data_IF_319404545043
#
_entry.id   IF_319404545043
#
_cell.length_a   1.000
_cell.length_b   1.000
_cell.length_c   1.000
_cell.angle_alpha   90.00
_cell.angle_beta   90.00
_cell.angle_gamma   90.00
#
_symmetry.space_group_name_H-M   'P 1'
#
loop_
_entity.id
_entity.type
_entity.pdbx_description
1 polymer ?
#
# COMPACT_ATOMS: atom_id res chain seq x y z
N UNK A 1 -55.73 -5.03 50.40
CA UNK A 1 -55.94 -4.55 49.56
C UNK A 1 -54.46 -4.79 48.58
N UNK A 2 -54.67 -5.71 47.46
CA UNK A 2 -53.88 -5.96 46.65
C UNK A 2 -53.26 -4.88 45.97
N UNK A 3 -52.47 -4.61 45.30
CA UNK A 3 -51.87 -3.64 44.24
C UNK A 3 -51.08 -4.31 43.67
N UNK A 4 -51.32 -4.58 42.35
CA UNK A 4 -51.07 -5.20 41.39
C UNK A 4 -49.89 -4.96 40.46
N UNK A 5 -48.73 -5.29 40.82
CA UNK A 5 -47.50 -4.52 39.89
C UNK A 5 -47.29 -5.27 38.81
N UNK A 6 -47.91 -4.29 37.93
CA UNK A 6 -47.90 -5.11 36.34
C UNK A 6 -45.84 -4.71 35.87
N UNK A 7 -45.44 -5.82 36.02
CA UNK A 7 -44.05 -5.97 35.54
C UNK A 7 -44.33 -6.02 33.89
N UNK A 8 -44.21 -4.60 32.87
CA UNK A 8 -43.99 -4.42 31.84
C UNK A 8 -42.78 -5.48 31.23
N UNK A 9 -42.77 -6.46 30.86
CA UNK A 9 -41.47 -7.09 30.09
C UNK A 9 -41.08 -6.44 28.92
N UNK A 10 -39.94 -5.39 28.70
CA UNK A 10 -39.91 -4.53 27.43
C UNK A 10 -38.72 -5.92 26.88
N UNK A 11 -39.52 -6.38 25.77
CA UNK A 11 -38.71 -7.22 24.82
C UNK A 11 -38.19 -6.39 23.73
N UNK A 12 -36.96 -5.86 24.27
CA UNK A 12 -35.66 -5.67 23.21
C UNK A 12 -35.84 -6.22 22.38
N UNK A 13 -36.23 -6.13 21.18
CA UNK A 13 -35.68 -6.67 19.77
C UNK A 13 -34.53 -5.87 19.80
N UNK A 14 -33.43 -7.23 20.20
CA UNK A 14 -32.33 -6.98 19.29
C UNK A 14 -32.35 -7.28 17.87
N UNK A 15 -32.40 -6.27 17.12
CA UNK A 15 -32.20 -6.50 15.64
C UNK A 15 -30.70 -7.21 15.71
N UNK A 16 -30.80 -8.18 15.68
CA UNK A 16 -28.94 -8.98 15.00
C UNK A 16 -28.98 -8.58 13.41
N UNK A 17 -28.24 -6.89 13.70
CA UNK A 17 -27.84 -7.43 12.01
C UNK A 17 -27.01 -8.20 12.13
N UNK A 18 -27.22 -9.37 11.41
CA UNK A 18 -25.97 -9.98 11.36
C UNK A 18 -25.46 -9.45 10.44
N UNK A 19 -24.36 -9.39 10.88
CA UNK A 19 -22.84 -9.10 10.26
C UNK A 19 -22.51 -10.31 9.33
N UNK A 20 -23.12 -10.84 8.33
CA UNK A 20 -22.36 -11.59 7.76
C UNK A 20 -20.68 -11.82 7.75
N UNK A 21 -20.18 -12.07 8.77
CA UNK A 21 -18.52 -11.36 8.55
C UNK A 21 -18.66 -12.30 7.53
N UNK A 22 -18.09 -12.34 5.94
CA UNK A 22 -17.71 -12.75 5.22
C UNK A 22 -17.03 -14.26 5.23
N UNK A 23 -17.21 -15.26 5.10
CA UNK A 23 -16.81 -16.73 5.48
C UNK A 23 -15.32 -16.19 4.52
N UNK A 24 -14.01 -16.50 5.28
CA UNK A 24 -12.75 -16.04 4.47
C UNK A 24 -13.04 -17.02 3.36
N UNK A 25 -12.80 -16.39 2.15
CA UNK A 25 -12.94 -16.96 0.39
C UNK A 25 -12.56 -18.01 0.62
N UNK A 26 -12.72 -19.21 0.81
CA UNK A 26 -11.92 -20.68 0.64
C UNK A 26 -12.50 -21.27 -0.16
N UNK A 27 -13.81 -20.45 -0.88
CA UNK A 27 -14.31 -21.25 -1.81
C UNK A 27 -14.52 -20.74 -3.17
N UNK A 28 -13.86 -19.05 -3.00
CA UNK A 28 -13.65 -18.75 -4.54
C UNK A 28 -14.02 -19.57 -6.10
N UNK A 29 -14.56 -19.42 -7.33
CA UNK A 29 -14.02 -20.31 -8.38
C UNK A 29 -12.96 -20.03 -8.70
N UNK A 30 -12.41 -20.63 -9.20
CA UNK A 30 -11.12 -21.18 -10.19
C UNK A 30 -11.30 -19.67 -11.14
N UNK A 31 -10.45 -19.10 -10.89
CA UNK A 31 -10.31 -18.22 -11.95
C UNK A 31 -8.98 -18.47 -13.41
N UNK A 32 -9.88 -18.27 -14.27
CA UNK A 32 -9.19 -18.36 -15.41
C UNK A 32 -8.26 -17.05 -15.86
N UNK A 33 -7.39 -17.50 -16.54
CA UNK A 33 -6.43 -16.39 -17.24
C UNK A 33 -7.07 -15.21 -17.94
N UNK A 34 -7.92 -15.96 -18.99
CA UNK A 34 -9.32 -14.98 -19.72
C UNK A 34 -10.14 -13.68 -18.42
N UNK A 35 -10.51 -14.25 -17.22
CA UNK A 35 -10.95 -13.31 -16.51
C UNK A 35 -9.81 -12.21 -15.94
N UNK A 36 -8.47 -12.76 -15.73
CA UNK A 36 -7.70 -11.95 -15.10
C UNK A 36 -7.53 -11.31 -16.49
N UNK A 37 -7.41 -10.86 -17.37
CA UNK A 37 -6.91 -10.01 -18.15
C UNK A 37 -7.93 -9.13 -18.62
N UNK A 38 -9.61 -9.74 -18.96
CA UNK A 38 -10.89 -9.23 -18.80
C UNK A 38 -10.49 -8.03 -17.56
N UNK A 39 -10.39 -8.53 -16.59
CA UNK A 39 -10.52 -7.65 -15.37
C UNK A 39 -9.08 -6.43 -15.31
N UNK A 40 -8.27 -6.62 -15.79
CA UNK A 40 -7.24 -5.82 -16.25
C UNK A 40 -7.50 -4.81 -17.13
N UNK A 41 -8.11 -4.96 -18.19
CA UNK A 41 -8.63 -4.28 -19.19
C UNK A 41 -9.52 -3.17 -18.98
N UNK A 42 -10.69 -3.28 -17.41
CA UNK A 42 -11.46 -2.87 -16.66
C UNK A 42 -10.65 -1.78 -16.49
N UNK A 43 -9.80 -2.19 -15.53
CA UNK A 43 -9.01 -1.10 -14.48
C UNK A 43 -8.24 -0.26 -15.40
N UNK A 44 -7.21 -0.55 -16.21
CA UNK A 44 -6.85 0.28 -17.48
C UNK A 44 -7.66 1.21 -18.18
N UNK A 45 -8.92 0.53 -18.39
CA UNK A 45 -9.87 1.74 -18.98
C UNK A 45 -10.53 2.92 -18.05
N UNK A 46 -10.85 2.03 -16.82
CA UNK A 46 -11.02 3.13 -15.77
C UNK A 46 -9.86 4.01 -15.35
N UNK A 47 -8.65 3.69 -15.24
CA UNK A 47 -7.39 4.85 -14.95
C UNK A 47 -7.43 6.09 -16.10
N UNK A 48 -7.75 5.06 -17.67
CA UNK A 48 -7.37 6.39 -18.43
C UNK A 48 -8.88 7.30 -18.76
N UNK A 49 -9.98 7.09 -18.23
CA UNK A 49 -11.23 7.57 -17.85
C UNK A 49 -10.92 8.89 -17.11
N UNK A 50 -10.24 8.27 -15.77
CA UNK A 50 -9.98 9.23 -14.52
C UNK A 50 -8.58 9.93 -14.27
N UNK A 51 -7.92 9.85 -15.47
CA UNK A 51 -6.92 10.61 -15.33
C UNK A 51 -6.84 12.02 -15.50
N UNK A 52 -6.06 12.96 -14.64
CA UNK A 52 -6.43 14.31 -14.91
C UNK A 52 -5.84 15.23 -16.14
N UNK A 53 -6.20 15.83 -16.48
CA UNK A 53 -6.13 16.89 -17.62
C UNK A 53 -4.49 16.90 -17.87
N UNK A 54 -3.61 17.39 -16.93
CA UNK A 54 -2.31 17.34 -16.57
C UNK A 54 -1.50 15.77 -16.31
N UNK A 55 -1.95 15.09 -16.63
CA UNK A 55 -1.66 13.50 -16.62
C UNK A 55 -0.88 12.81 -15.44
N UNK A 56 -1.60 13.73 -14.03
CA UNK A 56 -2.01 12.96 -12.72
C UNK A 56 -2.90 12.23 -12.23
N UNK A 57 -3.14 11.61 -11.43
CA UNK A 57 -4.26 11.05 -10.70
C UNK A 57 -4.90 11.48 -9.17
N UNK A 58 -5.66 11.74 -9.45
CA UNK A 58 -6.79 11.85 -7.72
C UNK A 58 -6.47 13.71 -7.68
N UNK A 59 -7.18 13.78 -6.67
CA UNK A 59 -7.54 15.31 -6.60
C UNK A 59 -8.03 15.96 -4.80
N UNK A 60 -8.15 17.01 -4.29
CA UNK A 60 -8.91 17.54 -3.42
C UNK A 60 -10.70 17.12 -3.01
N UNK A 61 -10.94 16.75 -4.35
CA UNK A 61 -12.37 16.67 -3.89
C UNK A 61 -13.18 15.55 -3.17
N UNK A 62 -13.73 15.85 -2.38
CA UNK A 62 -14.10 14.51 -1.35
C UNK A 62 -15.50 13.90 -2.25
N UNK A 63 -15.02 12.43 -2.84
CA UNK A 63 -15.94 11.65 -3.76
C UNK A 63 -17.00 10.65 -2.56
N UNK A 64 -16.49 9.91 -1.74
CA UNK A 64 -17.22 9.71 -1.00
C UNK A 64 -17.02 9.98 0.67
N UNK A 65 -17.25 9.42 1.87
CA UNK A 65 -17.93 9.73 3.41
C UNK A 65 -16.47 10.84 3.91
N UNK A 66 -16.49 10.65 5.27
CA UNK A 66 -15.93 11.83 5.80
C UNK A 66 -14.23 11.40 5.46
N UNK A 67 -13.41 12.16 5.46
CA UNK A 67 -11.91 12.12 5.30
C UNK A 67 -11.54 12.93 6.64
N UNK A 68 -10.81 12.18 7.27
CA UNK A 68 -10.37 12.53 8.49
C UNK A 68 -8.50 13.05 8.33
N UNK A 69 -7.70 12.43 7.13
CA UNK A 69 -6.61 12.92 6.75
C UNK A 69 -6.38 14.13 5.40
N UNK A 70 -5.40 14.19 5.30
CA UNK A 70 -4.84 15.14 4.38
C UNK A 70 -5.36 17.12 4.53
N UNK A 71 -5.17 17.42 6.04
CA UNK A 71 -6.33 18.51 6.12
C UNK A 71 -5.21 19.52 5.54
N UNK A 72 -3.90 19.56 4.78
CA UNK A 72 -3.27 20.44 4.74
C UNK A 72 -2.77 20.40 3.17
N UNK A 73 -2.56 21.62 2.22
CA UNK A 73 -2.70 21.31 1.24
C UNK A 73 -0.97 20.38 0.68
N UNK A 74 -0.31 20.73 1.51
CA UNK A 74 1.32 19.94 1.22
C UNK A 74 0.40 18.41 1.16
N UNK A 75 0.12 18.21 1.85
CA UNK A 75 -0.60 16.40 2.53
C UNK A 75 -1.34 16.06 0.98
N UNK A 76 -2.16 17.14 0.46
CA UNK A 76 -2.54 16.63 -0.59
C UNK A 76 -1.76 16.60 -2.11
N UNK A 77 -0.38 17.56 -2.19
CA UNK A 77 0.03 16.67 -3.01
C UNK A 77 1.08 15.47 -2.75
N UNK A 78 1.64 14.59 -0.99
CA UNK A 78 2.20 14.21 -1.14
C UNK A 78 1.18 12.75 -1.71
N UNK A 79 0.01 12.92 -0.90
CA UNK A 79 -1.21 12.23 -1.85
C UNK A 79 -1.28 11.56 -3.43
N UNK A 80 -1.31 12.98 -3.88
CA UNK A 80 -1.56 12.91 -5.59
C UNK A 80 -0.41 12.04 -6.07
N UNK A 81 1.04 12.75 -5.60
CA UNK A 81 2.23 12.08 -5.97
C UNK A 81 2.06 10.60 -5.85
N UNK A 82 2.06 9.90 -4.73
CA UNK A 82 1.81 8.53 -4.39
C UNK A 82 0.51 7.71 -5.32
N UNK A 83 -0.33 8.14 -5.19
CA UNK A 83 -1.84 8.11 -6.00
C UNK A 83 -0.99 7.75 -7.62
N UNK A 84 -0.51 8.51 -8.16
CA UNK A 84 0.09 8.84 -9.44
C UNK A 84 0.62 7.72 -9.57
N UNK A 85 2.01 7.38 -8.99
CA UNK A 85 3.24 6.67 -8.84
C UNK A 85 2.30 5.43 -9.10
N UNK A 86 1.54 4.73 -8.34
CA UNK A 86 0.88 3.88 -8.18
C UNK A 86 -0.38 3.69 -9.55
N UNK A 87 -1.16 4.59 -9.76
CA UNK A 87 -2.09 4.27 -11.11
C UNK A 87 -0.99 4.17 -12.33
N UNK A 88 0.09 4.69 -12.04
CA UNK A 88 0.94 4.42 -13.55
C UNK A 88 1.63 3.45 -13.51
N UNK A 89 2.22 2.73 -12.39
CA UNK A 89 2.47 1.18 -11.98
C UNK A 89 1.96 0.28 -12.61
N UNK A 90 0.28 0.79 -12.25
CA UNK A 90 -0.48 -0.62 -12.22
C UNK A 90 -0.54 -0.52 -13.93
N UNK A 91 -0.37 0.76 -15.06
CA UNK A 91 -0.62 1.07 -16.15
C UNK A 91 0.32 0.34 -16.82
N UNK A 92 1.87 0.75 -16.49
CA UNK A 92 2.59 -0.20 -17.64
C UNK A 92 2.85 -1.41 -17.13
N UNK A 93 2.54 -2.33 -15.81
CA UNK A 93 2.32 -3.11 -15.42
C UNK A 93 1.28 -4.21 -16.26
N UNK A 94 0.81 -3.79 -16.81
CA UNK A 94 -0.12 -4.16 -17.42
C UNK A 94 -0.16 -4.63 -18.43
N UNK A 95 0.62 -4.03 -19.15
CA UNK A 95 1.18 -4.64 -20.72
C UNK A 95 0.28 -4.21 -21.59
N UNK A 96 -0.36 -3.45 -21.45
CA UNK A 96 -1.50 -2.74 -22.38
C UNK A 96 -0.46 -1.84 -23.54
N UNK A 97 -0.68 -2.31 -24.30
CA UNK A 97 0.09 -1.52 -25.88
C UNK A 97 -0.95 -0.32 -26.49
N UNK A 98 -2.37 -0.55 -26.09
CA UNK A 98 -3.20 1.06 -27.16
C UNK A 98 -2.33 1.70 -26.99
N UNK A 99 -2.76 2.94 -28.01
CA UNK A 99 -1.97 4.16 -28.17
C UNK A 99 -2.58 4.75 -27.18
N UNK A 100 -3.84 5.04 -25.89
CA UNK A 100 -4.25 5.57 -25.32
C UNK A 100 -2.98 5.32 -23.86
N UNK A 101 -3.03 4.37 -23.47
CA UNK A 101 -2.52 3.93 -22.92
C UNK A 101 -1.15 4.45 -22.60
N UNK A 102 -0.58 4.08 -23.93
CA UNK A 102 0.58 5.09 -24.48
C UNK A 102 0.58 6.56 -24.21
N UNK A 103 -0.14 6.98 -24.60
CA UNK A 103 -0.35 9.03 -24.71
C UNK A 103 -1.04 9.37 -22.79
N UNK A 104 -1.71 8.22 -22.06
CA UNK A 104 -1.50 8.30 -20.62
C UNK A 104 -0.72 8.63 -20.04
N UNK A 105 0.55 7.45 -20.10
CA UNK A 105 1.86 7.17 -19.62
C UNK A 105 2.71 8.20 -20.13
N UNK A 106 2.46 8.74 -21.35
CA UNK A 106 3.39 10.26 -21.90
C UNK A 106 3.06 11.42 -20.85
N UNK A 107 2.06 11.63 -20.96
CA UNK A 107 1.36 12.81 -19.86
C UNK A 107 1.59 12.42 -18.49
N UNK A 108 1.80 11.11 -17.90
CA UNK A 108 2.18 10.99 -16.47
C UNK A 108 3.87 11.04 -16.67
N UNK A 109 4.54 10.74 -17.12
CA UNK A 109 5.85 11.18 -17.13
C UNK A 109 6.51 12.42 -17.67
N UNK A 110 5.83 13.88 -18.09
CA UNK A 110 5.80 15.07 -17.81
C UNK A 110 5.18 15.21 -16.51
N UNK A 111 4.40 15.45 -15.97
CA UNK A 111 3.99 15.43 -14.30
C UNK A 111 4.81 15.30 -13.60
N UNK A 112 5.27 14.07 -13.76
CA UNK A 112 6.32 13.21 -12.63
C UNK A 112 7.69 14.12 -12.54
N UNK A 113 7.85 14.45 -13.88
CA UNK A 113 9.37 15.06 -14.23
C UNK A 113 9.28 16.52 -13.56
N UNK A 114 8.04 17.21 -13.65
CA UNK A 114 7.82 18.79 -13.44
C UNK A 114 7.46 18.40 -11.73
N UNK A 115 6.69 17.47 -10.65
CA UNK A 115 6.18 17.74 -9.21
C UNK A 115 6.45 16.61 -8.94
N UNK A 116 7.63 15.50 -8.83
CA UNK A 116 8.21 14.76 -8.21
C UNK A 116 9.45 16.07 -7.08
N UNK A 117 10.01 16.53 -7.76
CA UNK A 117 11.15 17.34 -7.16
C UNK A 117 10.48 18.12 -6.09
N UNK A 118 9.45 18.94 -6.29
CA UNK A 118 8.70 19.89 -5.68
C UNK A 118 7.95 19.49 -4.46
N UNK A 119 7.96 17.76 -4.21
CA UNK A 119 7.72 16.98 -3.43
C UNK A 119 7.79 17.51 -1.49
N UNK A 120 7.79 18.04 -0.62
CA UNK A 120 8.28 18.51 0.10
C UNK A 120 6.96 18.62 1.22
N UNK A 121 7.84 18.50 2.66
CA UNK A 121 6.57 18.76 3.70
C UNK A 121 5.83 20.20 3.58
N UNK A 122 4.73 19.64 3.78
CA UNK A 122 3.41 20.69 4.21
C UNK A 122 4.22 21.70 5.52
N UNK A 123 4.04 21.60 6.44
CA UNK A 123 4.84 21.88 7.77
C UNK A 123 5.08 20.73 8.99
N UNK A 124 5.13 21.11 9.85
CA UNK A 124 5.75 20.20 11.33
C UNK A 124 4.84 18.71 11.75
N UNK A 125 3.44 18.96 11.43
CA UNK A 125 2.89 17.82 11.86
C UNK A 125 1.96 16.99 10.97
N UNK A 126 1.96 17.35 9.59
CA UNK A 126 1.03 16.32 8.89
C UNK A 126 1.90 16.55 7.25
N UNK A 127 2.53 15.37 7.17
CA UNK A 127 3.40 14.99 6.14
C UNK A 127 2.91 14.24 5.24
N UNK A 128 2.71 12.87 4.89
CA UNK A 128 2.87 11.90 4.28
C UNK A 128 3.78 11.44 2.88
N UNK A 129 4.97 12.73 2.63
CA UNK A 129 5.72 12.37 1.84
C UNK A 129 6.56 11.82 1.39
N UNK A 130 6.76 10.45 2.21
CA UNK A 130 7.56 9.28 2.22
C UNK A 130 6.56 8.52 1.20
N UNK A 131 5.50 8.25 1.24
CA UNK A 131 4.53 7.51 -0.01
C UNK A 131 4.48 7.88 -0.83
N UNK A 132 4.60 9.62 -1.60
CA UNK A 132 5.36 10.04 -2.57
C UNK A 132 6.49 9.75 -3.40
N UNK A 133 7.43 9.60 -2.68
CA UNK A 133 9.11 9.41 -2.50
C UNK A 133 9.04 7.99 -3.09
N UNK A 134 8.00 6.79 -1.85
CA UNK A 134 8.83 5.41 -2.56
C UNK A 134 7.64 5.40 -3.95
N UNK A 135 6.68 5.78 -3.91
CA UNK A 135 5.72 5.05 -5.25
C UNK A 135 6.39 5.79 -6.31
N UNK A 136 6.29 7.23 -6.11
CA UNK A 136 7.42 7.80 -7.10
C UNK A 136 8.42 7.45 -7.58
N UNK A 137 9.12 6.96 -6.82
CA UNK A 137 10.60 5.94 -7.15
C UNK A 137 10.29 4.74 -7.93
N UNK A 138 9.46 4.01 -7.60
CA UNK A 138 8.71 2.72 -8.29
C UNK A 138 8.58 3.12 -9.71
N UNK A 139 7.11 4.35 -10.09
CA UNK A 139 7.13 4.87 -11.07
C UNK A 139 8.46 4.51 -12.18
N UNK A 140 9.21 5.52 -11.25
CA UNK A 140 10.27 6.19 -12.24
C UNK A 140 11.24 4.90 -12.44
N UNK A 141 11.26 4.28 -12.10
CA UNK A 141 11.80 2.54 -12.74
C UNK A 141 11.30 2.17 -13.50
N UNK A 142 10.19 2.00 -13.65
CA UNK A 142 9.16 1.48 -15.06
C UNK A 142 9.24 2.21 -15.75
N UNK A 143 9.73 4.44 -16.27
CA UNK A 143 9.73 4.70 -16.92
C UNK A 143 10.99 4.01 -17.34
N UNK A 144 12.01 4.15 -16.87
CA UNK A 144 13.14 3.96 -16.95
C UNK A 144 14.02 2.41 -17.69
N UNK A 145 12.94 1.65 -17.17
CA UNK A 145 12.88 0.17 -18.29
C UNK A 145 12.46 0.33 -19.45
N UNK A 146 11.06 0.92 -19.45
CA UNK A 146 10.64 1.57 -20.64
C UNK A 146 10.97 2.55 -21.73
N UNK A 147 11.87 3.06 -21.67
CA UNK A 147 12.72 4.06 -22.13
C UNK A 147 13.62 3.66 -23.23
N UNK A 148 13.70 4.43 -24.51
CA UNK A 148 14.82 3.74 -25.13
C UNK A 148 15.60 5.45 -25.47
N UNK A 149 14.91 6.22 -25.24
CA UNK A 149 15.72 7.37 -25.24
C UNK A 149 16.90 7.31 -24.03
N UNK A 150 18.40 7.66 -24.62
CA UNK A 150 19.16 7.71 -23.65
C UNK A 150 19.14 8.48 -22.82
N UNK A 151 18.80 10.23 -22.64
CA UNK A 151 18.82 11.36 -22.23
C UNK A 151 17.69 11.09 -21.20
N UNK A 152 16.65 10.97 -22.16
CA UNK A 152 15.18 10.56 -20.92
C UNK A 152 15.47 9.40 -19.39
N UNK A 153 16.32 8.09 -20.33
CA UNK A 153 16.62 6.74 -19.31
C UNK A 153 17.69 7.68 -18.32
N UNK A 154 18.58 8.44 -18.57
CA UNK A 154 19.39 9.61 -17.41
C UNK A 154 18.81 10.39 -16.61
N UNK A 155 17.52 10.96 -17.01
CA UNK A 155 16.84 12.04 -16.65
C UNK A 155 15.93 11.04 -15.44
N UNK A 156 15.04 10.03 -15.91
CA UNK A 156 14.16 9.25 -14.65
C UNK A 156 15.54 9.04 -14.03
N UNK A 157 16.74 8.28 -14.31
CA UNK A 157 17.36 7.65 -12.90
C UNK A 157 17.89 8.96 -11.97
N UNK A 158 18.28 9.95 -12.58
CA UNK A 158 18.65 11.36 -11.71
C UNK A 158 17.49 11.75 -10.74
N UNK A 159 16.46 11.47 -11.27
CA UNK A 159 14.81 12.13 -10.59
C UNK A 159 14.93 10.84 -9.95
N UNK A 160 14.74 9.87 -10.33
CA UNK A 160 14.91 8.85 -9.18
C UNK A 160 15.57 8.64 -7.56
N UNK A 161 17.12 9.15 -8.30
CA UNK A 161 17.86 9.10 -7.54
C UNK A 161 17.61 10.63 -6.13
N UNK A 162 17.32 11.77 -6.88
CA UNK A 162 16.57 12.33 -6.12
C UNK A 162 15.40 12.29 -5.16
N UNK A 163 15.16 11.35 -5.56
CA UNK A 163 13.66 10.73 -4.94
C UNK A 163 13.94 10.01 -3.33
N UNK A 164 15.65 9.39 -3.34
CA UNK A 164 16.48 8.61 -2.01
C UNK A 164 16.44 9.73 -1.23
N UNK A 165 17.29 10.47 -1.82
CA UNK A 165 17.88 11.35 -1.28
C UNK A 165 16.62 12.43 -0.11
N UNK A 166 15.90 12.75 -0.78
CA UNK A 166 14.79 13.38 -0.66
C UNK A 166 13.96 12.66 0.67
N UNK A 167 13.65 11.43 0.39
CA UNK A 167 13.28 10.07 1.69
C UNK A 167 14.44 9.95 2.73
N UNK A 168 15.65 10.23 2.58
CA UNK A 168 16.56 9.99 3.16
C UNK A 168 16.55 10.80 4.54
N UNK A 169 15.67 12.15 4.18
CA UNK A 169 15.35 13.13 4.95
C UNK A 169 14.31 12.92 5.89
N UNK A 170 13.76 12.14 5.60
CA UNK A 170 12.90 11.51 6.58
C UNK A 170 13.03 10.24 7.58
N UNK A 171 14.14 10.04 7.66
CA UNK A 171 14.59 9.19 8.41
C UNK A 171 14.09 9.46 10.15
N UNK A 172 13.87 8.68 10.71
CA UNK A 172 13.22 9.20 11.96
C UNK A 172 14.42 8.68 13.02
N UNK A 173 14.84 9.57 14.10
CA UNK A 173 16.01 9.51 14.95
C UNK A 173 16.36 8.05 14.93
N UNK A 174 15.24 7.09 15.53
CA UNK A 174 15.13 6.08 16.10
C UNK A 174 15.65 4.76 14.79
N UNK A 175 15.81 5.54 13.37
CA UNK A 175 15.60 4.32 12.06
C UNK A 175 14.67 4.28 11.78
N UNK A 176 14.28 4.44 10.62
CA UNK A 176 13.23 3.89 9.71
C UNK A 176 12.31 4.89 9.06
N UNK A 177 10.82 5.14 9.00
CA UNK A 177 10.10 6.04 8.23
C UNK A 177 8.98 5.92 9.06
N UNK A 178 8.24 7.41 9.41
CA UNK A 178 6.89 7.61 9.46
C UNK A 178 6.13 8.01 8.47
N UNK A 179 4.96 8.47 8.27
CA UNK A 179 4.01 9.11 7.73
C UNK A 179 4.06 10.54 8.25
N UNK A 180 4.34 11.31 9.54
CA UNK A 180 4.13 12.24 10.22
C UNK A 180 5.48 12.60 11.07
N UNK A 181 5.48 13.63 10.72
CA UNK A 181 6.59 14.64 10.67
C UNK A 181 6.45 15.48 12.08
N UNK A 182 5.91 14.94 13.32
CA UNK A 182 5.49 15.23 14.34
C UNK A 182 6.31 16.60 15.29
N UNK A 183 7.68 16.19 14.73
CA UNK A 183 8.53 17.21 15.36
C UNK A 183 9.76 17.57 14.66
N UNK A 184 9.50 18.86 14.74
CA UNK A 184 10.88 19.71 14.46
C UNK A 184 11.20 20.11 15.90
N UNK A 185 12.10 19.36 16.24
CA UNK A 185 12.84 20.41 17.59
C UNK A 185 13.57 21.09 16.95
N UNK A 186 13.86 22.24 17.58
CA UNK A 186 15.02 23.26 17.21
C UNK A 186 16.36 22.78 17.49
N UNK A 187 16.68 21.14 18.01
CA UNK A 187 17.82 20.39 18.30
C UNK A 187 18.08 19.31 17.14
N UNK A 188 16.94 18.89 16.76
CA UNK A 188 17.18 17.72 15.79
C UNK A 188 16.61 18.06 14.35
N UNK A 189 17.58 17.55 13.37
CA UNK A 189 17.19 18.09 11.64
C UNK A 189 16.48 17.02 11.43
N UNK A 190 16.44 15.74 12.43
CA UNK A 190 15.56 14.30 12.12
C UNK A 190 14.24 14.09 12.51
N UNK A 191 13.17 13.70 11.79
CA UNK A 191 12.11 13.57 12.11
C UNK A 191 11.83 12.77 13.86
N UNK A 192 11.11 13.22 14.34
CA UNK A 192 11.14 12.62 15.65
C UNK A 192 9.45 12.13 16.19
N UNK A 193 9.14 12.10 15.07
CA UNK A 193 7.59 11.40 14.64
C UNK A 193 7.78 9.56 15.22
N UNK A 194 6.19 9.43 14.74
CA UNK A 194 6.08 7.63 14.62
C UNK A 194 6.64 6.84 13.76
N UNK A 195 7.65 6.30 13.62
CA UNK A 195 8.04 4.94 12.86
C UNK A 195 7.02 4.19 12.63
N UNK A 196 6.81 3.73 11.66
CA UNK A 196 5.77 2.51 11.05
C UNK A 196 6.38 1.99 10.72
N UNK A 197 6.26 0.08 10.85
CA UNK A 197 7.03 -0.92 10.43
C UNK A 197 6.77 -0.74 8.74
N UNK A 198 5.73 -0.89 8.23
CA UNK A 198 4.90 -0.99 7.36
C UNK A 198 5.21 0.64 6.05
N UNK A 199 5.77 1.73 6.67
CA UNK A 199 6.16 2.99 6.20
C UNK A 199 7.49 2.53 5.72
N UNK A 200 8.35 1.99 6.44
CA UNK A 200 10.01 1.15 6.55
C UNK A 200 9.87 1.10 5.70
N UNK A 201 9.38 -0.57 5.84
CA UNK A 201 9.27 -1.72 4.78
C UNK A 201 9.43 -1.36 3.13
N UNK A 202 7.81 0.11 3.16
CA UNK A 202 7.61 0.34 1.81
C UNK A 202 9.17 0.90 0.83
N UNK A 203 9.04 2.00 2.06
CA UNK A 203 10.18 2.95 1.50
C UNK A 203 11.72 2.05 0.53
N UNK A 204 12.18 1.05 2.06
CA UNK A 204 12.87 -0.30 1.83
C UNK A 204 13.00 -0.41 0.55
N UNK A 205 11.85 -1.50 -0.07
CA UNK A 205 11.13 -2.11 -1.01
C UNK A 205 11.51 -0.85 -2.53
N UNK A 206 11.11 0.09 -2.14
CA UNK A 206 11.29 0.95 -3.42
C UNK A 206 12.54 1.26 -3.41
N UNK A 207 13.36 1.34 -2.46
CA UNK A 207 14.70 1.66 -2.57
C UNK A 207 15.65 0.44 -3.05
N UNK A 208 15.17 -0.62 -2.73
CA UNK A 208 16.07 -1.62 -3.22
C UNK A 208 15.56 -1.80 -4.35
N UNK A 209 14.08 -1.81 -5.10
CA UNK A 209 14.20 -2.16 -6.70
C UNK A 209 14.33 -0.46 -7.23
N UNK A 210 14.95 0.63 -6.49
CA UNK A 210 15.59 1.85 -7.34
C UNK A 210 17.22 1.06 -7.66
N UNK A 211 17.92 0.09 -6.49
CA UNK A 211 19.66 -0.10 -6.82
C UNK A 211 19.31 -1.06 -7.62
N UNK A 212 18.63 -1.77 -7.57
CA UNK A 212 18.64 -3.23 -8.28
C UNK A 212 18.84 -3.04 -10.17
N UNK A 213 17.33 -2.46 -10.00
CA UNK A 213 17.20 -1.83 -11.51
C UNK A 213 17.86 -0.83 -11.90
N UNK A 214 18.27 0.63 -11.27
CA UNK A 214 18.69 1.50 -12.24
C UNK A 214 20.38 1.65 -11.48
N UNK A 215 20.75 0.79 -10.82
CA UNK A 215 21.58 0.59 -9.79
C UNK A 215 22.09 2.52 -9.24
N UNK A 216 20.95 2.56 -8.35
CA UNK A 216 21.14 4.32 -7.36
C UNK A 216 21.99 3.70 -6.22
N UNK A 217 22.46 4.89 -5.89
CA UNK A 217 23.23 5.13 -4.38
C UNK A 217 22.28 4.99 -3.13
N UNK A 218 22.25 3.67 -2.33
CA UNK A 218 21.90 3.95 -0.99
C UNK A 218 22.60 4.49 -0.10
N UNK A 219 21.91 4.69 1.19
CA UNK A 219 23.22 5.42 2.49
C UNK A 219 22.85 4.06 2.66
N UNK A 220 24.10 3.29 3.29
CA UNK A 220 23.83 1.99 3.69
C UNK A 220 23.53 2.34 5.64
N UNK A 221 24.01 3.38 5.67
CA UNK A 221 23.63 3.60 7.07
C UNK A 221 22.26 3.65 7.46
N UNK A 222 21.46 4.53 6.98
CA UNK A 222 20.15 4.32 7.04
C UNK A 222 19.32 3.74 6.30
N UNK A 223 20.05 2.53 5.63
CA UNK A 223 19.01 1.33 5.01
C UNK A 223 19.26 0.77 6.49
N UNK A 224 20.43 0.35 7.15
CA UNK A 224 20.66 -0.20 8.28
C UNK A 224 20.37 -0.17 9.44
N UNK A 225 19.93 1.10 9.59
CA UNK A 225 19.03 1.71 11.13
C UNK A 225 17.64 1.61 10.82
N UNK A 226 17.29 1.97 9.85
CA UNK A 226 15.87 1.53 9.23
C UNK A 226 15.61 -0.06 9.10
N UNK A 227 15.90 -0.84 8.76
CA UNK A 227 16.11 -2.23 8.85
C UNK A 227 15.73 -2.65 10.48
N UNK A 228 16.76 -2.02 10.86
CA UNK A 228 16.71 -2.62 12.47
C UNK A 228 15.86 -1.91 12.87
N UNK A 229 14.90 -0.41 12.32
CA UNK A 229 13.87 -0.51 13.20
C UNK A 229 12.87 -1.43 13.18
N UNK A 230 12.57 -1.80 11.93
CA UNK A 230 11.86 -2.97 11.72
C UNK A 230 12.02 -4.37 12.39
N UNK A 231 12.88 -4.34 12.39
CA UNK A 231 13.22 -5.59 13.60
C UNK A 231 12.87 -5.38 15.07
N UNK A 232 13.09 -4.84 15.30
CA UNK A 232 12.73 -4.12 16.61
C UNK A 232 11.08 -4.42 17.09
N UNK A 233 10.37 -4.18 15.95
CA UNK A 233 9.22 -4.15 15.75
C UNK A 233 8.48 -5.35 15.34
N UNK A 234 9.33 -6.52 15.49
CA UNK A 234 9.20 -7.65 15.00
C UNK A 234 8.73 -8.70 15.98
N UNK A 235 7.29 -9.62 16.45
CA UNK A 235 7.13 -10.42 17.10
C UNK A 235 7.43 -11.74 16.75
N UNK A 236 7.79 -12.54 17.96
CA UNK A 236 8.24 -13.71 17.54
C UNK A 236 7.26 -14.76 16.60
N UNK A 237 6.15 -14.50 15.96
CA UNK A 237 5.44 -15.38 14.68
C UNK A 237 5.90 -14.44 13.74
N UNK A 238 6.90 -13.07 13.59
CA UNK A 238 6.76 -12.63 12.50
C UNK A 238 5.98 -11.75 12.01
N UNK A 239 4.78 -11.28 12.87
CA UNK A 239 4.17 -10.40 12.88
C UNK A 239 5.04 -8.97 12.79
N UNK A 240 4.11 -7.98 12.95
CA UNK A 240 4.95 -6.62 13.48
C UNK A 240 4.05 -5.63 13.84
N UNK A 241 4.91 -4.87 14.86
CA UNK A 241 4.20 -3.50 15.58
C UNK A 241 3.32 -2.81 14.32
N UNK A 242 2.41 -1.69 14.81
CA UNK A 242 2.17 -1.10 14.00
C UNK A 242 2.72 0.36 13.79
N UNK A 243 3.55 0.30 14.86
CA UNK A 243 4.65 1.54 15.00
C UNK A 243 5.78 1.37 16.21
N UNK A 244 6.78 2.45 16.19
CA UNK A 244 7.69 2.06 17.38
C UNK A 244 6.98 1.86 19.16
N UNK A 245 6.26 2.87 19.03
CA UNK A 245 5.48 3.13 20.17
C UNK A 245 4.64 2.04 20.35
N UNK A 246 4.22 1.43 19.50
CA UNK A 246 3.06 0.19 20.09
C UNK A 246 4.10 -1.40 20.07
N UNK A 247 5.35 -1.12 20.03
CA UNK A 247 6.16 -1.81 21.16
C UNK A 247 5.93 -2.20 22.17
N UNK A 248 5.72 -1.19 23.06
CA UNK A 248 5.23 -1.15 24.42
C UNK A 248 4.19 -2.15 25.12
N UNK A 249 3.40 -2.35 24.07
CA UNK A 249 1.61 -2.45 24.11
C UNK A 249 1.33 -3.63 23.01
N UNK A 250 2.48 -4.63 23.18
CA UNK A 250 2.19 -5.92 22.18
C UNK A 250 0.79 -6.85 22.14
N UNK A 251 0.35 -6.40 23.55
CA UNK A 251 -1.21 -6.94 23.61
C UNK A 251 -2.34 -6.45 22.65
N UNK A 252 -2.20 -4.55 22.05
CA UNK A 252 -2.92 -3.99 21.73
C UNK A 252 -3.94 -5.00 20.63
N UNK A 253 -5.11 -4.53 19.90
CA UNK A 253 -5.62 -5.62 19.01
C UNK A 253 -4.54 -5.11 17.59
N UNK A 254 -4.34 -4.02 17.31
CA UNK A 254 -3.55 -3.75 16.29
C UNK A 254 -1.90 -4.95 15.77
N UNK A 255 -1.94 -4.66 17.24
CA UNK A 255 -0.77 -5.58 17.38
C UNK A 255 -0.72 -7.58 17.01
N UNK A 256 -1.70 -8.11 16.84
CA UNK A 256 -2.16 -9.31 16.80
C UNK A 256 -2.08 -9.43 15.44
N UNK A 257 -1.65 -11.01 15.25
CA UNK A 257 -1.36 -11.80 13.49
C UNK A 257 -2.66 -11.11 12.80
N UNK A 258 -3.78 -10.82 13.20
CA UNK A 258 -4.57 -10.77 12.01
C UNK A 258 -4.74 -9.01 11.86
N UNK A 259 -4.45 -8.13 12.79
CA UNK A 259 -4.05 -6.77 12.37
C UNK A 259 -3.20 -6.51 11.84
N UNK A 260 -2.76 -7.44 11.81
CA UNK A 260 -1.01 -6.78 11.31
C UNK A 260 -0.84 -7.98 9.66
N UNK A 261 -1.87 -8.67 9.25
CA UNK A 261 -2.08 -9.37 8.36
C UNK A 261 -0.58 -8.41 6.34
N UNK A 262 -1.12 -7.22 6.69
CA UNK A 262 -0.88 -6.19 5.46
C UNK A 262 0.51 -6.12 5.31
N UNK A 263 0.96 -6.12 6.87
CA UNK A 263 2.41 -5.01 7.08
C UNK A 263 3.12 -6.02 7.09
N UNK A 264 3.02 -7.26 7.88
CA UNK A 264 4.07 -8.19 7.75
C UNK A 264 4.31 -8.65 6.82
N UNK A 265 3.56 -8.96 5.42
CA UNK A 265 3.76 -8.88 3.86
C UNK A 265 4.92 -7.96 3.67
N UNK A 266 4.69 -7.00 3.53
CA UNK A 266 5.82 -5.88 3.40
C UNK A 266 6.85 -5.59 4.23
N UNK A 267 6.80 -5.93 5.24
CA UNK A 267 7.78 -6.22 6.15
C UNK A 267 8.88 -7.34 5.98
N UNK A 268 8.01 -8.57 5.92
CA UNK A 268 9.24 -9.71 5.69
C UNK A 268 9.72 -9.40 4.14
N UNK A 269 9.01 -9.19 3.17
CA UNK A 269 9.43 -9.11 2.08
C UNK A 269 10.90 -7.91 2.18
N UNK A 270 10.76 -7.15 2.58
CA UNK A 270 11.95 -5.89 3.41
C UNK A 270 13.00 -6.57 3.65
N UNK A 271 12.34 -7.12 4.89
CA UNK A 271 13.69 -8.24 5.40
C UNK A 271 14.54 -9.16 4.88
N UNK A 272 13.27 -9.79 3.87
CA UNK A 272 14.37 -11.37 3.28
C UNK A 272 15.04 -10.36 2.02
N UNK A 273 14.63 -8.82 1.04
CA UNK A 273 15.37 -8.77 0.22
C UNK A 273 16.67 -8.06 0.13
N UNK A 274 16.72 -7.71 1.80
CA UNK A 274 18.13 -6.71 1.68
C UNK A 274 18.93 -8.22 2.84
N UNK A 275 18.82 -9.10 3.06
CA UNK A 275 19.64 -10.53 3.03
C UNK A 275 19.60 -10.35 4.78
N UNK A 276 18.47 -9.98 5.75
CA UNK A 276 18.58 -10.06 7.06
C UNK A 276 18.16 -11.72 7.30
N UNK A 277 18.19 -12.44 8.30
CA UNK A 277 18.01 -13.33 8.99
C UNK A 277 17.03 -13.89 9.42
N UNK A 278 16.00 -14.40 9.47
CA UNK A 278 15.15 -15.43 10.31
C UNK A 278 13.95 -15.28 9.26
N UNK A 279 13.97 -14.82 7.90
CA UNK A 279 12.97 -14.88 6.71
C UNK A 279 13.19 -15.50 6.23
N UNK A 280 12.72 -16.77 5.90
CA UNK A 280 12.82 -18.03 5.07
C UNK A 280 11.55 -18.46 4.28
N UNK A 281 11.80 -18.76 3.13
CA UNK A 281 10.63 -19.64 2.81
C UNK A 281 9.35 -20.02 3.64
N UNK A 282 9.80 -20.83 4.62
CA UNK A 282 8.82 -21.34 5.22
C UNK A 282 7.83 -19.61 5.95
N UNK A 283 8.67 -18.71 6.28
CA UNK A 283 7.85 -18.09 7.10
C UNK A 283 6.83 -17.09 5.88
N UNK A 284 7.33 -16.74 4.74
CA UNK A 284 6.66 -16.42 3.91
C UNK A 284 5.88 -17.21 3.18
N UNK A 285 5.66 -18.35 3.17
CA UNK A 285 4.57 -19.35 3.04
C UNK A 285 3.45 -19.15 4.28
N UNK A 286 4.20 -19.31 5.33
CA UNK A 286 3.05 -19.19 6.89
C UNK A 286 2.32 -18.08 6.57
N UNK A 287 2.43 -17.07 6.38
CA UNK A 287 2.22 -15.17 6.14
C UNK A 287 0.91 -15.16 4.85
N UNK A 288 1.71 -16.02 3.82
CA UNK A 288 0.90 -15.92 2.39
C UNK A 288 -0.71 -16.86 2.72
N UNK A 289 -0.60 -17.59 3.50
CA UNK A 289 -1.43 -18.82 3.88
C UNK A 289 -2.16 -18.08 4.82
N UNK A 290 -1.65 -17.41 5.71
CA UNK A 290 -2.66 -16.63 6.89
C UNK A 290 -3.32 -15.45 6.83
N UNK A 291 -2.58 -14.78 5.49
CA UNK A 291 -3.49 -14.00 4.82
C UNK A 291 -4.43 -13.70 3.92
N UNK A 292 -4.18 -15.02 3.23
CA UNK A 292 -5.53 -15.56 2.23
C UNK A 292 -6.63 -16.53 2.95
N UNK A 293 -6.24 -16.99 4.33
CA UNK A 293 -7.38 -17.26 5.29
C UNK A 293 -8.23 -16.12 6.24
N UNK A 294 -7.49 -15.27 6.15
CA UNK A 294 -7.61 -14.44 7.26
C UNK A 294 -8.16 -12.99 6.51
N UNK A 295 -7.79 -12.46 5.60
CA UNK A 295 -8.37 -11.46 4.46
C UNK A 295 -9.57 -10.74 5.06
N UNK A 296 -10.70 -11.50 5.42
CA UNK A 296 -11.91 -11.18 5.67
C UNK A 296 -12.32 -10.02 6.69
N UNK A 297 -11.14 -10.65 7.73
CA UNK A 297 -10.62 -9.46 8.87
C UNK A 297 -10.46 -8.05 8.14
N UNK A 298 -9.48 -7.69 6.88
CA UNK A 298 -9.25 -6.84 6.41
C UNK A 298 -10.31 -6.10 5.09
N UNK A 299 -11.56 -6.74 5.06
CA UNK A 299 -12.66 -6.74 3.91
C UNK A 299 -13.39 -6.03 4.90
N UNK A 300 -13.74 -6.57 6.30
CA UNK A 300 -14.26 -6.00 7.32
C UNK A 300 -14.13 -3.91 7.34
N UNK A 301 -13.40 -3.64 7.48
CA UNK A 301 -12.58 -2.62 7.54
C UNK A 301 -12.77 -1.78 6.03
N UNK A 302 -12.68 -2.17 4.76
CA UNK A 302 -12.91 -1.89 3.63
C UNK A 302 -14.09 -0.93 3.83
N UNK A 303 -13.82 0.22 2.90
CA UNK A 303 -14.82 1.58 2.85
C UNK A 303 -15.35 2.11 3.96
N UNK A 304 -14.83 1.91 5.05
CA UNK A 304 -15.00 2.80 6.14
C UNK A 304 -13.85 3.77 6.35
N UNK A 305 -14.74 4.97 6.71
CA UNK A 305 -14.26 6.33 6.82
C UNK A 305 -13.64 6.57 7.89
N UNK A 306 -13.34 5.97 9.29
CA UNK A 306 -12.64 5.98 10.43
C UNK A 306 -11.84 4.89 10.44
N UNK A 307 -10.49 5.25 10.28
CA UNK A 307 -9.65 4.35 10.51
C UNK A 307 -9.33 3.63 12.14
N UNK A 308 -9.04 2.50 12.03
CA UNK A 308 -8.49 1.80 13.65
C UNK A 308 -9.92 1.19 14.22
N UNK A 309 -11.27 2.19 14.22
CA UNK A 309 -12.19 1.58 14.56
C UNK A 309 -12.82 0.47 14.74
N UNK A 310 -12.46 -0.97 14.00
CA UNK A 310 -13.17 -1.73 13.96
C UNK A 310 -12.02 -3.19 14.62
N UNK A 311 -12.51 -4.05 14.60
CA UNK A 311 -11.94 -5.40 16.09
C UNK A 311 -10.28 -5.52 15.13
N UNK A 312 -9.69 -5.13 15.70
CA UNK A 312 -8.19 -5.76 15.73
C UNK A 312 -7.63 -4.13 15.11
N UNK A 313 -8.40 -3.01 15.07
CA UNK A 313 -7.61 -1.67 14.82
C UNK A 313 -7.46 -1.56 13.25
N UNK A 314 -7.88 -2.35 12.84
CA UNK A 314 -7.60 -2.44 11.56
C UNK A 314 -8.72 -1.08 10.07
N UNK A 315 -7.69 -0.52 9.65
CA UNK A 315 -8.38 0.38 8.68
C UNK A 315 -8.11 -0.10 7.35
N UNK A 316 -9.21 0.33 6.52
CA UNK A 316 -9.80 0.08 5.03
C UNK A 316 -8.30 0.25 4.30
N UNK A 317 -7.46 0.99 4.21
CA UNK A 317 -6.53 1.39 3.68
C UNK A 317 -5.43 0.59 3.35
N UNK A 318 -5.46 -0.76 4.69
CA UNK A 318 -4.47 -1.76 4.70
C UNK A 318 -5.10 -3.22 3.27
N UNK A 319 -6.14 -2.78 3.17
CA UNK A 319 -6.53 -3.92 2.10
C UNK A 319 -6.17 -3.87 0.76
N UNK A 320 -5.64 -3.21 -0.28
CA UNK A 320 -4.94 -3.50 -1.57
C UNK A 320 -3.32 -3.20 -0.97
N UNK A 321 -3.21 -2.04 -0.01
CA UNK A 321 -1.74 -2.59 0.45
C UNK A 321 -1.40 -3.85 0.55
N UNK A 322 -2.69 -4.50 1.24
CA UNK A 322 -1.78 -5.94 1.50
C UNK A 322 -1.73 -6.78 0.67
N UNK A 323 -3.00 -6.55 -0.79
CA UNK A 323 -2.95 -7.66 -1.74
C UNK A 323 -1.21 -7.27 -2.38
N UNK A 324 -1.36 -5.80 -2.34
CA UNK A 324 -0.19 -5.61 -3.20
C UNK A 324 1.82 -5.99 -2.74
N UNK A 325 1.50 -5.69 -1.10
CA UNK A 325 2.78 -6.28 -0.56
C UNK A 325 2.25 -7.79 -0.33
N UNK A 326 1.72 -8.58 -0.73
CA UNK A 326 1.16 -10.07 -0.66
C UNK A 326 2.62 -10.64 -2.14
N UNK A 327 1.73 -10.25 -3.20
CA UNK A 327 2.63 -10.27 -4.55
C UNK A 327 4.58 -10.19 -4.32
N UNK A 328 4.64 -9.38 -3.51
CA UNK A 328 6.25 -8.42 -3.57
C UNK A 328 6.44 -9.58 -2.48
N UNK A 329 5.53 -10.27 -1.59
CA UNK A 329 6.44 -11.37 -0.96
C UNK A 329 6.74 -12.62 -1.77
N UNK A 330 5.46 -12.87 -1.88
CA UNK A 330 5.15 -14.23 -3.09
C UNK A 330 6.34 -14.40 -4.16
N UNK A 331 6.75 -13.32 -4.47
CA UNK A 331 7.25 -13.48 -5.92
C UNK A 331 8.98 -13.39 -5.39
N UNK A 332 9.41 -14.29 -4.26
CA UNK A 332 10.06 -14.44 -3.07
C UNK A 332 10.55 -15.42 -3.19
N UNK A 333 9.36 -16.45 -3.12
CA UNK A 333 9.30 -17.84 -3.01
C UNK A 333 9.73 -18.48 -5.03
N UNK A 334 10.37 -19.89 -4.81
CA UNK A 334 10.36 -20.22 -5.99
C UNK A 334 9.12 -20.40 -6.71
N UNK A 335 9.14 -20.19 -8.00
CA UNK A 335 8.41 -20.26 -9.39
C UNK A 335 7.44 -21.57 -8.90
N UNK A 336 7.71 -22.50 -8.45
CA UNK A 336 6.47 -23.45 -8.61
C UNK A 336 5.66 -23.58 -7.25
N UNK A 337 5.86 -22.51 -5.87
CA UNK A 337 5.52 -22.30 -5.41
C UNK A 337 4.36 -20.95 -5.50
N UNK A 338 4.49 -20.48 -6.66
CA UNK A 338 3.97 -18.98 -6.76
C UNK A 338 2.35 -19.03 -7.11
N UNK A 339 2.75 -20.51 -8.14
CA UNK A 339 1.10 -20.45 -9.37
C UNK A 339 0.18 -20.32 -8.21
N UNK A 340 0.51 -21.23 -6.85
CA UNK A 340 -0.68 -22.03 -5.82
C UNK A 340 -1.33 -20.12 -5.87
N UNK A 341 -0.82 -19.25 -4.95
CA UNK A 341 -1.05 -18.19 -4.34
C UNK A 341 -1.49 -17.10 -5.81
N UNK A 342 -0.61 -17.19 -6.97
CA UNK A 342 -1.05 -16.17 -7.94
C UNK A 342 -2.83 -16.39 -8.06
N UNK A 343 -2.94 -17.56 -8.44
CA UNK A 343 -4.62 -18.05 -8.75
C UNK A 343 -5.29 -18.07 -7.73
N UNK A 344 -5.35 -17.89 -6.22
CA UNK A 344 -6.03 -17.70 -5.06
C UNK A 344 -6.25 -16.15 -5.13
N UNK A 345 -4.80 -15.50 -5.38
CA UNK A 345 -4.93 -14.27 -4.97
C UNK A 345 -5.92 -13.07 -6.27
N UNK A 346 -5.65 -13.99 -7.47
CA UNK A 346 -6.75 -13.33 -8.75
C UNK A 346 -8.15 -12.99 -8.18
N UNK A 347 -8.50 -14.67 -7.99
CA UNK A 347 -9.99 -14.94 -7.39
C UNK A 347 -10.10 -13.76 -6.39
N UNK A 348 -9.86 -13.69 -5.42
CA UNK A 348 -10.07 -12.58 -4.49
C UNK A 348 -9.98 -10.99 -5.08
N UNK A 349 -9.23 -10.80 -5.94
CA UNK A 349 -9.27 -9.35 -6.52
C UNK A 349 -9.98 -9.07 -7.04
N UNK A 350 -10.47 -9.88 -7.98
CA UNK A 350 -11.64 -9.93 -9.40
C UNK A 350 -12.84 -9.94 -8.74
N UNK A 351 -13.37 -10.73 -7.68
CA UNK A 351 -14.64 -11.01 -6.77
C UNK A 351 -15.01 -9.03 -5.94
N UNK A 352 -13.69 -8.37 -6.05
CA UNK A 352 -13.58 -7.28 -5.74
C UNK A 352 -13.63 -6.03 -6.16
N UNK A 353 -13.84 -6.37 -7.82
CA UNK A 353 -13.64 -5.13 -8.72
C UNK A 353 -14.78 -4.22 -8.56
N UNK A 354 -14.91 -3.31 -8.64
CA UNK A 354 -16.06 -2.20 -9.21
C UNK A 354 -16.71 -2.40 -10.63
N UNK A 355 -17.89 -1.81 -10.67
CA UNK A 355 -19.01 -1.96 -11.54
C UNK A 355 -18.23 -0.88 -12.27
N UNK A 356 -17.67 0.19 -12.14
CA UNK A 356 -16.51 1.00 -12.85
C UNK A 356 -15.51 0.27 -13.63
N UNK A 357 -14.59 -0.69 -13.06
CA UNK A 357 -13.23 -1.48 -13.40
C UNK A 357 -12.45 -1.21 -12.27
N UNK A 358 -12.97 -0.03 -11.67
CA UNK A 358 -11.71 0.09 -10.33
C UNK A 358 -12.16 -0.72 -9.16
N UNK A 359 -10.69 -0.59 -8.04
CA UNK A 359 -10.98 -1.18 -6.74
C UNK A 359 -10.74 0.37 -5.57
N UNK A 360 -11.27 -0.05 -4.71
CA UNK A 360 -11.12 0.96 -3.73
C UNK A 360 -11.44 0.15 -2.43
N UNK A 361 -10.49 0.80 -1.12
CA UNK A 361 -10.94 0.42 -0.03
C UNK A 361 -11.13 1.21 1.22
N UNK A 362 -10.39 2.53 1.36
CA UNK A 362 -10.87 3.67 1.93
C UNK A 362 -10.87 4.86 1.91
N UNK A 363 -11.98 5.85 1.70
CA UNK A 363 -12.45 6.97 0.91
C UNK A 363 -11.41 7.99 1.39
N UNK A 364 -10.09 8.57 0.89
CA UNK A 364 -9.46 9.22 0.90
C UNK A 364 -9.33 9.83 -0.33
N UNK A 365 -10.36 10.73 -0.18
CA UNK A 365 -10.68 12.16 -1.16
C UNK A 365 -11.34 11.37 -2.34
N UNK A 366 -10.46 12.46 -3.79
CA UNK A 366 -10.74 11.70 -5.21
C UNK A 366 -9.18 10.38 -5.41
N UNK A 367 -7.93 10.31 -4.45
CA UNK A 367 -7.20 9.52 -4.82
C UNK A 367 -7.45 7.97 -4.26
N UNK A 368 -8.39 7.42 -3.45
CA UNK A 368 -8.57 6.38 -3.50
C UNK A 368 -8.81 5.31 -4.23
N UNK A 369 -9.87 5.36 -5.53
CA UNK A 369 -9.36 4.27 -6.46
C UNK A 369 -8.60 4.53 -7.43
N UNK A 370 -7.73 5.63 -8.18
CA UNK A 370 -6.36 5.23 -8.54
C UNK A 370 -5.16 4.45 -7.94
N UNK A 371 -5.15 5.19 -6.76
CA UNK A 371 -4.32 3.98 -5.91
C UNK A 371 -4.80 2.63 -5.66
N UNK A 372 -6.02 2.15 -5.18
CA UNK A 372 -6.17 1.11 -5.05
C UNK A 372 -6.29 0.23 -6.57
N UNK A 373 -7.33 1.02 -7.57
CA UNK A 373 -6.54 0.36 -8.70
C UNK A 373 -5.08 -0.10 -9.18
N UNK A 374 -4.51 1.05 -9.29
CA UNK A 374 -3.07 0.91 -9.40
C UNK A 374 -2.59 -0.63 -8.42
N UNK A 375 -2.89 -0.80 -7.12
CA UNK A 375 -2.29 -1.72 -6.90
C UNK A 375 -2.82 -2.83 -7.48
N UNK A 376 -3.70 -3.36 -7.61
CA UNK A 376 -4.98 -4.18 -8.29
C UNK A 376 -4.00 -4.66 -9.22
N UNK A 377 -4.46 -3.37 -10.25
CA UNK A 377 -3.37 -3.83 -11.09
C UNK A 377 -1.43 -4.87 -11.78
N UNK A 378 -0.66 -3.84 -11.00
CA UNK A 378 0.58 -4.50 -10.31
C UNK A 378 0.38 -6.23 -10.00
N UNK A 379 -0.34 -6.44 -8.54
CA UNK A 379 -0.50 -7.68 -8.66
C UNK A 379 -1.60 -8.77 -9.50
N UNK A 380 -2.53 -8.36 -9.92
CA UNK A 380 -2.94 -9.21 -11.22
C UNK A 380 -2.27 -9.28 -12.60
N UNK A 381 -1.51 -8.62 -12.67
CA UNK A 381 -0.59 -8.39 -13.85
C UNK A 381 0.62 -9.39 -13.65
N UNK A 382 1.28 -9.42 -12.07
CA UNK A 382 2.02 -10.78 -11.94
C UNK A 382 1.10 -12.10 -11.62
N UNK A 383 -0.11 -11.68 -11.12
CA UNK A 383 -0.94 -13.50 -11.26
C UNK A 383 -0.85 -13.66 -12.50
N UNK A 384 -1.12 -13.51 -13.51
CA UNK A 384 -1.20 -13.65 -15.26
C UNK A 384 0.09 -14.40 -15.31
N UNK A 385 0.95 -13.76 -15.14
CA UNK A 385 2.87 -14.44 -15.42
C UNK A 385 2.77 -15.46 -14.40
N UNK A 386 1.96 -15.68 -13.24
CA UNK A 386 2.44 -16.58 -12.29
C UNK A 386 1.43 -17.54 -13.07
N UNK A 387 0.61 -17.63 -13.57
CA UNK A 387 -0.78 -18.52 -14.19
C UNK A 387 -0.11 -19.78 -15.29
#
# INVERSE_FOLDING_TARGET
MSAFWKIRCLVFLILLVQVHAEVPDQNLPPTTRGAVLQSITRGVDFLLADQNKNGSWGSVTRTKDINIYAPLPGAHHAYRAGATGLALSGLIDSGDARHEVTAAIGKCAEWSVENLPKLRRADQTSTYNIWGHAYGLRSLVRFYDREINPEKKAQYKQLAQQQVDLANRYEDINGGFGYLDVFDNFTSKRPTGITTSFGSATVLLAMYEGREKLGLKLDDKIVGTSLDSIKRQQFPDKSYAYSHDHIMFPRTPINRPAGSLSRSQACNAALRVFGREGISDAVIIEWADRFLARQGFLSIARKRPMPHDIHFKISGYFYYYGIYYFTESVRLLPPEKQKHYAERLAALILSKQEKDGSWWDYPLYDYHQPYGTGYCLMALSWCKGAM
#
